data_IF_511883490349
#
_entry.id   IF_511883490349
#
_cell.length_a   1.000
_cell.length_b   1.000
_cell.length_c   1.000
_cell.angle_alpha   90.00
_cell.angle_beta   90.00
_cell.angle_gamma   90.00
#
_symmetry.space_group_name_H-M   'P 1'
#
loop_
_entity.id
_entity.type
_entity.pdbx_description
1 polymer ?
#
# COMPACT_ATOMS: atom_id res chain seq x y z
N UNK A 1 -24.38 2.57 6.53
CA UNK A 1 -25.34 1.44 5.87
C UNK A 1 -24.41 0.21 5.06
N UNK A 2 -24.51 -1.04 4.93
CA UNK A 2 -23.83 -2.06 4.40
C UNK A 2 -24.19 -1.95 3.26
N UNK A 3 -23.79 -1.97 1.91
CA UNK A 3 -24.62 -2.00 0.50
C UNK A 3 -24.06 -3.65 -0.38
N UNK A 4 -25.02 -4.02 -0.83
CA UNK A 4 -25.11 -4.99 -1.40
C UNK A 4 -23.83 -5.98 -1.69
N UNK A 5 -22.87 -5.21 -2.07
CA UNK A 5 -21.21 -5.96 -2.34
C UNK A 5 -20.62 -6.29 -1.32
N UNK A 6 -20.88 -5.85 -0.12
CA UNK A 6 -20.16 -6.23 0.96
C UNK A 6 -19.65 -5.06 1.76
N UNK A 7 -19.73 -3.62 1.29
CA UNK A 7 -18.90 -2.82 1.36
C UNK A 7 -20.21 -1.54 2.45
N UNK A 8 -19.62 -0.72 3.06
CA UNK A 8 -20.13 0.19 3.85
C UNK A 8 -20.77 1.65 2.89
N UNK A 9 -21.78 2.31 2.53
CA UNK A 9 -22.22 3.64 2.52
C UNK A 9 -21.73 4.32 3.74
N UNK A 10 -20.34 5.27 2.96
CA UNK A 10 -20.06 6.67 4.01
C UNK A 10 -19.87 7.78 3.39
N UNK A 11 -20.56 8.52 4.21
CA UNK A 11 -20.69 9.79 3.62
C UNK A 11 -19.20 10.59 4.86
N UNK A 12 -18.32 10.76 4.55
CA UNK A 12 -17.08 11.00 5.23
C UNK A 12 -16.51 12.45 4.27
N UNK A 13 -15.91 13.82 4.92
CA UNK A 13 -14.90 14.02 4.93
C UNK A 13 -13.16 13.59 5.11
N UNK A 14 -13.04 13.67 4.16
CA UNK A 14 -11.02 12.75 4.00
C UNK A 14 -10.22 13.43 3.69
N UNK A 15 -9.24 14.15 4.60
CA UNK A 15 -7.77 14.66 4.41
C UNK A 15 -6.98 14.06 4.29
N UNK A 16 -5.78 14.51 3.89
CA UNK A 16 -4.61 13.88 3.82
C UNK A 16 -3.98 14.55 5.61
N UNK A 17 -2.98 13.92 6.07
CA UNK A 17 -2.40 14.35 6.98
C UNK A 17 -0.68 14.24 7.12
N UNK A 18 -0.19 15.08 8.15
CA UNK A 18 1.02 15.16 7.91
C UNK A 18 1.98 14.21 8.84
N UNK A 19 1.43 12.54 8.60
CA UNK A 19 1.53 11.93 9.42
C UNK A 19 1.93 10.65 8.27
N UNK A 20 3.35 9.91 8.64
CA UNK A 20 3.64 9.22 7.50
C UNK A 20 4.93 8.03 8.13
N UNK A 21 4.75 7.31 7.54
CA UNK A 21 5.63 5.93 7.54
C UNK A 21 6.69 6.24 6.54
N UNK A 22 8.31 5.94 6.39
CA UNK A 22 8.95 6.08 5.80
C UNK A 22 9.21 5.17 5.24
N UNK A 23 9.53 4.34 3.83
CA UNK A 23 9.68 3.46 2.77
C UNK A 23 11.30 3.46 2.45
N UNK A 24 11.82 2.63 2.74
CA UNK A 24 13.18 2.48 1.99
C UNK A 24 13.04 1.14 0.88
N UNK A 25 13.85 1.07 -0.49
CA UNK A 25 13.60 0.11 -1.21
C UNK A 25 14.55 0.04 -2.10
N UNK A 26 15.20 -1.26 -2.29
CA UNK A 26 16.19 -1.82 -3.26
C UNK A 26 16.13 -3.01 -3.66
N UNK A 27 16.79 -2.91 -4.92
CA UNK A 27 16.12 -4.19 -5.41
C UNK A 27 17.42 -5.32 -4.97
N UNK A 28 16.98 -6.56 -5.20
CA UNK A 28 17.90 -7.46 -4.94
C UNK A 28 18.31 -8.74 -6.31
N UNK A 29 19.34 -8.40 -6.09
CA UNK A 29 19.65 -9.67 -7.44
C UNK A 29 19.96 -11.07 -6.98
N UNK A 30 20.19 -11.15 -5.84
CA UNK A 30 21.06 -12.49 -5.83
C UNK A 30 19.81 -13.47 -4.69
N UNK A 31 18.68 -13.48 -4.58
CA UNK A 31 17.72 -13.73 -4.49
C UNK A 31 16.71 -13.70 -4.68
N UNK A 32 15.31 -14.72 -4.66
CA UNK A 32 14.32 -15.06 -5.64
C UNK A 32 13.03 -14.74 -4.22
N UNK A 33 13.53 -13.62 -3.57
CA UNK A 33 12.01 -13.29 -2.20
C UNK A 33 12.15 -12.07 -1.83
N UNK A 34 11.29 -11.28 -1.91
CA UNK A 34 11.20 -10.27 -1.29
C UNK A 34 11.84 -10.15 0.32
N UNK A 35 12.95 -8.79 0.58
CA UNK A 35 12.77 -9.43 2.16
C UNK A 35 12.22 -7.95 2.68
N UNK A 36 11.24 -8.06 3.29
CA UNK A 36 9.97 -6.96 3.99
C UNK A 36 10.54 -7.10 5.56
N UNK A 37 10.59 -5.62 6.07
CA UNK A 37 11.18 -5.21 7.13
C UNK A 37 10.49 -4.24 7.84
N UNK A 38 9.95 -4.44 9.12
CA UNK A 38 9.41 -3.11 9.90
C UNK A 38 10.15 -2.67 10.95
N UNK A 39 10.21 -1.06 10.86
CA UNK A 39 10.92 -0.30 12.47
C UNK A 39 9.92 0.62 12.72
N UNK A 40 10.42 0.80 14.01
CA UNK A 40 8.88 1.72 14.43
C UNK A 40 8.28 1.65 15.56
N UNK A 41 7.73 3.18 16.05
CA UNK A 41 6.86 2.71 17.10
C UNK A 41 5.59 1.42 17.36
N UNK A 42 5.40 1.61 16.04
CA UNK A 42 4.12 0.52 15.56
C UNK A 42 4.52 -0.66 14.91
N UNK A 43 5.55 -1.10 14.57
CA UNK A 43 6.52 -2.20 14.05
C UNK A 43 6.42 -3.72 14.31
N UNK A 44 5.39 -3.52 15.46
CA UNK A 44 5.21 -5.22 16.21
C UNK A 44 3.97 -5.42 15.62
N UNK A 45 3.15 -4.42 15.87
CA UNK A 45 1.54 -4.57 15.00
C UNK A 45 1.29 -4.65 13.97
N UNK A 46 2.29 -5.26 12.86
CA UNK A 46 2.03 -5.29 11.55
C UNK A 46 2.21 -7.05 11.09
N UNK A 47 1.40 -7.49 10.82
CA UNK A 47 1.37 -8.89 10.36
C UNK A 47 2.39 -9.56 9.86
N UNK A 48 4.15 -10.15 9.65
CA UNK A 48 4.63 -10.54 8.92
C UNK A 48 4.26 -11.35 7.83
N UNK A 49 3.34 -11.96 7.74
CA UNK A 49 3.08 -13.08 7.23
C UNK A 49 2.09 -12.11 6.08
N UNK A 50 1.21 -11.88 6.48
CA UNK A 50 0.34 -11.11 5.42
C UNK A 50 0.12 -9.60 5.78
N UNK A 51 0.65 -8.83 4.73
CA UNK A 51 0.16 -7.30 5.06
C UNK A 51 -0.25 -6.84 3.81
N UNK A 52 -0.09 -5.49 3.43
CA UNK A 52 -0.68 -4.77 2.54
C UNK A 52 0.65 -4.50 1.25
N UNK A 53 2.06 -4.47 1.91
CA UNK A 53 2.86 -4.73 1.05
C UNK A 53 3.58 -6.13 0.43
N UNK A 54 3.15 -6.85 0.94
CA UNK A 54 2.95 -8.25 0.17
C UNK A 54 2.16 -8.26 -0.57
N UNK A 55 0.79 -8.41 -0.48
CA UNK A 55 -0.10 -8.41 -1.01
C UNK A 55 0.17 -7.27 -2.46
N UNK A 56 0.70 -6.41 -2.58
CA UNK A 56 0.79 -5.53 -3.26
C UNK A 56 1.77 -5.59 -4.64
N UNK A 57 3.02 -6.63 -4.13
CA UNK A 57 3.98 -7.22 -4.94
C UNK A 57 3.41 -8.45 -5.46
N UNK A 58 3.05 -8.91 -4.46
CA UNK A 58 2.27 -10.29 -5.15
C UNK A 58 1.20 -9.84 -6.24
N UNK A 59 0.56 -9.19 -6.38
CA UNK A 59 -0.24 -8.69 -7.43
C UNK A 59 0.37 -7.59 -8.60
N UNK A 60 1.11 -7.19 -8.32
CA UNK A 60 2.29 -6.81 -9.45
C UNK A 60 2.63 -7.52 -10.28
N UNK A 61 3.32 -8.89 -9.22
CA UNK A 61 4.13 -9.33 -10.03
C UNK A 61 2.99 -10.56 -10.89
N UNK A 62 2.05 -10.64 -10.07
CA UNK A 62 0.88 -12.15 -11.04
C UNK A 62 0.62 -10.85 -12.36
N UNK A 63 0.70 -9.69 -12.42
CA UNK A 63 0.38 -8.59 -13.88
C UNK A 63 1.16 -8.30 -14.40
N UNK A 64 2.91 -9.23 -13.99
CA UNK A 64 3.69 -8.47 -15.19
C UNK A 64 4.17 -7.64 -15.10
N UNK A 65 4.03 -6.83 -13.93
CA UNK A 65 4.53 -5.31 -13.59
C UNK A 65 5.73 -5.11 -13.40
N UNK A 66 6.33 -5.98 -12.46
CA UNK A 66 7.26 -5.94 -11.69
C UNK A 66 8.18 -7.39 -12.02
N UNK A 67 9.38 -7.77 -11.95
CA UNK A 67 10.06 -9.24 -12.37
C UNK A 67 11.28 -9.03 -11.57
N UNK A 68 11.99 -8.05 -10.96
CA UNK A 68 12.56 -7.56 -9.84
C UNK A 68 12.02 -8.34 -8.40
N UNK A 69 13.40 -8.52 -7.67
CA UNK A 69 13.02 -8.67 -6.42
C UNK A 69 13.45 -7.36 -5.36
N UNK A 70 12.66 -7.05 -3.80
CA UNK A 70 13.08 -6.20 -3.41
C UNK A 70 13.62 -6.10 -1.88
N UNK A 71 14.00 -5.53 -1.29
CA UNK A 71 14.65 -5.18 0.24
C UNK A 71 13.54 -4.18 0.22
N UNK A 72 12.78 -4.05 1.53
CA UNK A 72 12.09 -2.91 1.92
C UNK A 72 11.71 -2.58 3.41
N UNK A 73 12.35 -1.48 3.72
CA UNK A 73 11.95 -1.67 5.07
C UNK A 73 11.46 -0.30 5.23
N UNK A 74 10.29 -0.67 6.35
CA UNK A 74 9.22 0.42 6.27
C UNK A 74 9.65 0.98 8.11
N UNK A 75 9.37 2.02 8.15
CA UNK A 75 9.88 2.71 9.62
C UNK A 75 8.40 3.25 9.64
N UNK A 76 7.37 2.29 10.79
CA UNK A 76 5.92 2.53 10.80
C UNK A 76 5.74 3.64 12.05
N UNK A 77 5.46 4.48 11.98
CA UNK A 77 4.85 5.61 12.36
C UNK A 77 3.41 6.15 12.52
N UNK A 78 2.60 5.44 11.43
CA UNK A 78 1.03 5.02 11.93
C UNK A 78 0.86 4.07 12.46
N UNK A 79 -0.06 4.24 13.19
CA UNK A 79 -0.63 2.86 14.17
C UNK A 79 -1.49 1.85 13.19
N UNK A 80 -1.05 0.65 13.23
CA UNK A 80 -2.00 -0.05 12.27
C UNK A 80 -3.57 -0.28 12.77
N UNK A 81 -4.08 -0.18 11.85
CA UNK A 81 -5.64 -0.73 12.38
C UNK A 81 -6.52 1.17 13.34
N UNK A 82 -5.95 2.31 12.70
CA UNK A 82 -6.27 3.27 13.35
C UNK A 82 -7.00 4.48 12.65
N UNK A 83 -7.16 3.71 11.50
CA UNK A 83 -8.13 4.48 10.60
C UNK A 83 -7.31 5.50 9.59
N UNK A 84 -6.11 5.74 10.39
CA UNK A 84 -5.51 6.66 9.22
C UNK A 84 -5.10 5.95 7.64
N UNK A 85 -5.37 4.57 7.66
CA UNK A 85 -4.71 4.46 5.68
C UNK A 85 -3.07 4.13 5.90
N UNK A 86 -2.37 3.84 7.32
CA UNK A 86 -0.87 4.00 6.76
C UNK A 86 -0.83 2.67 6.16
N UNK A 87 -1.54 1.24 6.39
CA UNK A 87 -0.70 0.27 5.32
C UNK A 87 -1.56 0.30 3.54
N UNK A 88 -2.29 0.88 3.45
CA UNK A 88 -2.87 1.35 2.39
C UNK A 88 -1.96 2.26 1.45
N UNK A 89 -1.41 3.15 2.61
CA UNK A 89 -0.67 4.71 2.01
C UNK A 89 0.55 3.74 1.53
N UNK A 90 1.21 2.78 2.22
CA UNK A 90 2.48 2.10 2.11
C UNK A 90 2.33 1.80 0.84
N UNK A 91 1.04 0.84 0.51
CA UNK A 91 1.26 -0.32 -0.64
C UNK A 91 0.67 0.96 -1.93
N UNK A 92 0.42 2.22 -1.85
CA UNK A 92 0.32 3.21 -2.78
C UNK A 92 1.57 3.38 -3.18
N UNK A 93 2.37 4.17 -2.30
CA UNK A 93 3.71 4.71 -2.14
C UNK A 93 4.72 3.74 -3.23
N UNK A 94 4.68 2.05 -2.67
CA UNK A 94 5.29 1.67 -3.33
C UNK A 94 4.78 1.31 -4.88
N UNK A 95 3.49 0.64 -5.18
CA UNK A 95 3.20 1.05 -6.11
C UNK A 95 3.40 2.05 -7.19
N UNK A 96 3.47 3.72 -6.73
CA UNK A 96 3.79 4.57 -7.80
C UNK A 96 5.22 4.46 -8.04
N UNK A 97 6.31 4.02 -6.82
CA UNK A 97 7.47 4.16 -7.02
C UNK A 97 8.04 2.89 -8.11
N UNK A 98 7.56 1.72 -8.05
CA UNK A 98 8.02 0.67 -8.75
C UNK A 98 7.58 1.00 -10.16
N UNK A 99 6.44 1.20 -10.80
CA UNK A 99 5.69 1.62 -11.78
C UNK A 99 6.83 2.73 -12.52
N UNK A 100 7.24 3.49 -11.56
CA UNK A 100 7.36 4.79 -12.60
C UNK A 100 7.07 5.79 -13.83
N UNK A 101 5.70 5.70 -14.06
CA UNK A 101 5.20 5.91 -15.00
C UNK A 101 3.75 6.08 -14.71
N UNK A 102 2.43 7.20 -15.47
CA UNK A 102 1.72 7.00 -15.11
C UNK A 102 0.60 6.19 -15.12
N UNK A 103 -0.15 5.87 -14.00
CA UNK A 103 -1.05 4.24 -13.62
C UNK A 103 -1.97 4.79 -14.42
N UNK A 104 -2.57 3.85 -14.83
CA UNK A 104 -4.16 3.87 -15.84
C UNK A 104 -5.10 3.66 -14.55
N UNK A 105 -6.21 4.29 -14.84
CA UNK A 105 -7.35 4.37 -13.86
C UNK A 105 -7.91 2.98 -13.33
N UNK A 106 -8.17 2.02 -14.78
CA UNK A 106 -8.46 0.91 -14.31
C UNK A 106 -7.45 -0.26 -13.59
N UNK A 107 -6.07 -0.07 -13.80
CA UNK A 107 -5.00 -0.44 -12.96
C UNK A 107 -5.42 -0.19 -11.58
N UNK A 108 -5.49 1.05 -11.44
CA UNK A 108 -6.19 1.45 -9.86
C UNK A 108 -7.48 0.84 -9.33
N UNK A 109 -8.20 0.94 -10.15
CA UNK A 109 -9.76 0.24 -9.42
C UNK A 109 -9.11 -0.79 -9.13
N UNK A 110 -8.16 -1.83 -10.16
CA UNK A 110 -8.51 -3.39 -9.80
C UNK A 110 -6.87 -3.49 -8.92
N UNK A 111 -6.63 -2.87 -8.11
CA UNK A 111 -5.49 -3.01 -6.58
C UNK A 111 -6.68 -2.33 -5.79
N UNK A 112 -7.47 -1.30 -6.22
CA UNK A 112 -8.28 -0.85 -5.26
C UNK A 112 -9.39 -1.79 -4.01
N UNK A 113 -9.76 -2.59 -5.43
CA UNK A 113 -10.57 -3.72 -5.06
C UNK A 113 -9.78 -4.85 -4.59
N UNK A 114 -8.72 -5.31 -4.91
CA UNK A 114 -7.50 -6.25 -3.98
C UNK A 114 -7.36 -5.64 -2.67
N UNK A 115 -6.80 -4.51 -2.80
CA UNK A 115 -5.78 -4.12 -1.37
C UNK A 115 -6.99 -3.66 -0.35
N UNK A 116 -7.50 -2.78 -0.73
CA UNK A 116 -8.06 -1.75 0.29
C UNK A 116 -9.13 -0.63 -0.72
N UNK A 117 -10.44 -0.21 -0.28
CA UNK A 117 -10.98 0.71 -0.93
C UNK A 117 -10.32 2.14 -0.91
N UNK A 118 -9.46 2.23 -0.22
CA UNK A 118 -9.04 3.66 0.38
C UNK A 118 -7.95 3.70 -0.92
N UNK A 119 -7.12 2.38 -1.03
CA UNK A 119 -5.90 3.27 -2.12
C UNK A 119 -6.20 4.41 -2.87
N UNK A 120 -7.18 4.27 -3.82
CA UNK A 120 -7.48 5.31 -4.83
C UNK A 120 -7.10 6.65 -4.11
N UNK A 121 -8.04 6.87 -2.74
CA UNK A 121 -7.64 8.47 -2.38
C UNK A 121 -6.17 8.77 -2.63
N UNK A 122 -5.42 7.91 -2.20
CA UNK A 122 -3.65 8.20 -2.52
C UNK A 122 -3.20 8.06 -3.70
N UNK A 123 -3.96 8.74 -4.87
CA UNK A 123 -3.72 8.56 -6.47
C UNK A 123 -4.12 10.03 -6.68
N UNK A 124 -4.50 10.81 -5.86
CA UNK A 124 -5.67 12.01 -5.72
C UNK A 124 -4.27 13.37 -5.62
N UNK A 125 -3.96 13.91 -6.46
CA UNK A 125 -3.14 15.25 -6.92
C UNK A 125 -3.66 16.29 -5.89
N UNK A 126 -4.56 16.12 -5.24
CA UNK A 126 -5.01 17.58 -4.23
C UNK A 126 -6.05 17.15 -3.05
N UNK A 127 -6.33 17.93 -1.92
CA UNK A 127 -7.40 17.41 -1.21
C UNK A 127 -8.37 17.38 -1.65
N UNK A 128 -9.72 17.05 -0.59
CA UNK A 128 -10.89 17.18 -1.35
C UNK A 128 -11.38 18.61 -1.12
#
# INVERSE_FOLDING_TARGET
KKMANGFHDIQSLFCLVDLSDKIYIKKIYNKKTDEISFRGPFSKMVKKNENSIKKILRIMRQKNMIFNYYSIKVIKNIPVFSGFGGGTSNAATILKHLINKKIKKKTIEEFTNKIGSDLRLFFISKGF
#
